data_IF_963638681731
#
_entry.id   IF_963638681731
#
_cell.length_a   1.000
_cell.length_b   1.000
_cell.length_c   1.000
_cell.angle_alpha   90.00
_cell.angle_beta   90.00
_cell.angle_gamma   90.00
#
_symmetry.space_group_name_H-M   'P 1'
#
loop_
_entity.id
_entity.type
_entity.pdbx_description
1 polymer ?
#
# COMPACT_ATOMS: atom_id res chain seq x y z
N UNK A 1 -7.50 -7.39 49.99
CA UNK A 1 -7.26 -5.97 50.00
C UNK A 1 -6.53 -5.55 48.75
N UNK A 2 -5.50 -5.17 49.11
CA UNK A 2 -4.34 -4.71 48.27
C UNK A 2 -3.62 -5.30 47.09
N UNK A 3 -3.92 -6.59 46.77
CA UNK A 3 -3.73 -7.43 45.57
C UNK A 3 -4.09 -6.91 44.17
N UNK A 4 -5.40 -6.81 44.28
CA UNK A 4 -6.31 -5.91 43.51
C UNK A 4 -5.92 -4.93 42.51
N UNK A 5 -5.88 -3.98 44.08
CA UNK A 5 -5.23 -2.43 43.75
C UNK A 5 -3.74 -2.56 43.37
N UNK A 6 -3.11 -3.35 43.49
CA UNK A 6 -1.32 -3.28 43.26
C UNK A 6 -1.56 -4.43 41.72
N UNK A 7 -2.47 -4.84 41.03
CA UNK A 7 -2.14 -5.68 39.81
C UNK A 7 -2.17 -5.05 38.53
N UNK A 8 -1.15 -5.34 37.63
CA UNK A 8 -0.87 -4.53 36.82
C UNK A 8 -1.65 -5.53 35.43
N UNK A 9 -2.36 -6.61 35.64
CA UNK A 9 -2.50 -7.16 34.61
C UNK A 9 -3.92 -7.66 35.32
N UNK A 10 -4.93 -7.13 34.12
CA UNK A 10 -6.66 -7.36 33.93
C UNK A 10 -7.43 -8.86 34.07
N UNK A 11 -5.86 -9.40 34.03
CA UNK A 11 -7.13 -11.01 34.20
C UNK A 11 -6.50 -11.31 36.00
N UNK A 12 -5.51 -10.65 36.03
CA UNK A 12 -5.19 -11.01 38.00
C UNK A 12 -5.75 -10.15 38.85
N UNK A 13 -6.34 -9.11 38.37
CA UNK A 13 -7.17 -8.24 38.93
C UNK A 13 -8.67 -9.25 39.07
N UNK A 14 -9.28 -9.88 37.56
CA UNK A 14 -10.37 -10.63 37.77
C UNK A 14 -10.65 -11.22 38.43
N UNK A 15 -9.25 -11.70 38.94
CA UNK A 15 -8.94 -13.42 39.67
C UNK A 15 -9.09 -12.94 41.28
N UNK A 16 -8.80 -11.67 41.55
CA UNK A 16 -8.58 -11.16 42.74
C UNK A 16 -10.18 -10.50 43.38
N UNK A 17 -10.54 -10.27 42.15
CA UNK A 17 -12.16 -9.65 42.14
C UNK A 17 -13.12 -10.65 42.81
N UNK A 18 -13.03 -11.67 41.61
CA UNK A 18 -13.46 -13.15 42.23
C UNK A 18 -13.26 -13.70 43.28
N UNK A 19 -12.34 -13.54 44.18
CA UNK A 19 -11.70 -14.22 45.13
C UNK A 19 -12.36 -13.28 46.63
N UNK A 20 -12.59 -11.84 45.95
CA UNK A 20 -13.26 -10.58 46.85
C UNK A 20 -14.83 -11.33 46.91
N UNK A 21 -15.12 -11.28 46.00
CA UNK A 21 -16.99 -11.41 45.56
C UNK A 21 -17.08 -12.68 46.48
N UNK A 22 -16.29 -13.87 46.47
CA UNK A 22 -16.34 -15.35 47.20
C UNK A 22 -16.70 -14.99 49.02
N UNK A 23 -15.87 -14.05 49.38
CA UNK A 23 -15.64 -13.84 50.85
C UNK A 23 -17.06 -12.36 51.22
N UNK A 24 -17.24 -11.28 50.74
CA UNK A 24 -17.89 -10.24 50.46
C UNK A 24 -18.46 -9.60 49.38
N UNK A 25 -19.57 -10.34 48.82
CA UNK A 25 -20.61 -9.76 47.80
C UNK A 25 -20.71 -8.22 47.58
N UNK A 26 -20.75 -7.51 48.85
CA UNK A 26 -21.45 -6.37 48.84
C UNK A 26 -19.99 -5.20 48.74
N UNK A 27 -18.71 -5.83 49.01
CA UNK A 27 -17.58 -4.96 48.91
C UNK A 27 -17.23 -5.56 47.07
N UNK A 28 -18.04 -6.12 47.11
CA UNK A 28 -17.33 -6.68 45.77
C UNK A 28 -17.86 -5.50 44.44
N UNK A 29 -19.17 -5.52 44.79
CA UNK A 29 -20.17 -4.59 44.11
C UNK A 29 -19.53 -3.00 44.39
N UNK A 30 -19.42 -2.58 45.17
CA UNK A 30 -19.19 -1.46 45.73
C UNK A 30 -17.60 -1.20 44.89
N UNK A 31 -16.35 -2.27 44.99
CA UNK A 31 -15.29 -2.35 44.21
C UNK A 31 -15.13 -2.12 42.37
N UNK A 32 -16.41 -2.93 42.34
CA UNK A 32 -16.50 -2.46 40.28
C UNK A 32 -17.31 -1.54 40.14
N UNK A 33 -18.19 -0.95 40.87
CA UNK A 33 -18.40 0.33 40.77
C UNK A 33 -17.33 2.05 40.55
N UNK A 34 -16.14 1.72 41.42
CA UNK A 34 -15.03 2.44 40.99
C UNK A 34 -14.68 2.00 39.48
N UNK A 35 -14.41 3.29 38.77
CA UNK A 35 -14.50 3.12 37.28
C UNK A 35 -12.55 2.47 37.78
N UNK A 36 -12.00 1.69 36.95
CA UNK A 36 -10.73 1.28 37.47
C UNK A 36 -9.75 2.73 36.56
N UNK A 37 -9.25 3.37 37.66
CA UNK A 37 -7.74 4.56 37.05
C UNK A 37 -6.99 3.56 36.51
N UNK A 38 -6.85 3.29 35.13
CA UNK A 38 -5.34 3.32 34.73
C UNK A 38 -4.29 4.14 35.12
N UNK A 39 -3.76 4.85 35.82
CA UNK A 39 -3.07 5.69 35.83
C UNK A 39 -1.77 5.45 35.15
N UNK A 40 -1.83 5.87 33.43
CA UNK A 40 -0.71 5.25 33.03
C UNK A 40 -1.03 5.05 31.27
N UNK A 41 -0.41 5.56 30.70
CA UNK A 41 -0.89 5.60 28.90
C UNK A 41 -1.30 4.15 28.33
N UNK A 42 -2.23 3.52 27.57
CA UNK A 42 -2.77 2.35 27.48
C UNK A 42 -1.72 2.14 26.49
N UNK A 43 -0.65 1.85 26.58
CA UNK A 43 0.59 1.27 25.76
C UNK A 43 1.61 0.27 25.95
N UNK A 44 1.18 -0.29 25.02
CA UNK A 44 1.74 -2.17 24.87
C UNK A 44 2.57 -2.53 24.00
N UNK A 45 3.53 -3.38 24.04
CA UNK A 45 5.06 -3.85 23.43
C UNK A 45 3.88 -5.02 22.88
N UNK A 46 3.45 -4.93 21.58
CA UNK A 46 2.93 -6.72 21.00
C UNK A 46 3.93 -7.43 19.91
N UNK A 47 4.27 -8.53 20.23
CA UNK A 47 5.32 -9.19 20.34
C UNK A 47 4.81 -10.05 18.63
N UNK A 48 5.27 -9.78 16.95
CA UNK A 48 3.97 -10.60 16.30
C UNK A 48 5.18 -11.46 15.86
N UNK A 49 4.85 -12.91 15.60
CA UNK A 49 5.53 -13.25 14.87
C UNK A 49 4.83 -14.65 13.47
N UNK A 50 5.64 -13.76 12.74
CA UNK A 50 5.48 -13.91 11.35
C UNK A 50 6.09 -15.04 10.54
N UNK A 51 6.95 -14.00 9.98
CA UNK A 51 8.51 -14.41 9.38
C UNK A 51 9.71 -13.97 10.25
N UNK A 52 9.40 -12.76 10.95
CA UNK A 52 10.93 -12.18 11.67
C UNK A 52 9.95 -11.70 12.83
N UNK A 53 10.23 -11.84 14.05
CA UNK A 53 9.75 -11.42 15.49
C UNK A 53 10.20 -10.08 15.30
N UNK A 54 8.99 -9.40 15.32
CA UNK A 54 9.17 -8.19 15.19
C UNK A 54 8.15 -7.41 16.41
N UNK A 55 8.48 -6.25 16.82
CA UNK A 55 7.96 -5.92 18.29
C UNK A 55 6.86 -4.60 17.53
N UNK A 56 5.65 -4.46 18.07
CA UNK A 56 4.90 -3.09 17.84
C UNK A 56 4.57 -2.58 18.97
N UNK A 57 4.99 -1.40 19.01
CA UNK A 57 3.87 -0.18 19.86
C UNK A 57 2.47 -0.15 19.03
N UNK A 58 1.47 -0.14 20.45
CA UNK A 58 0.11 -0.11 20.25
C UNK A 58 -0.19 0.82 21.43
N UNK A 59 -0.76 2.23 20.81
CA UNK A 59 -1.41 2.85 21.87
C UNK A 59 -3.00 3.06 21.73
N UNK A 60 -3.63 2.32 22.83
CA UNK A 60 -5.39 3.04 22.73
C UNK A 60 -5.72 4.07 22.58
N UNK A 61 -5.12 4.94 22.96
CA UNK A 61 -5.97 6.12 23.71
C UNK A 61 -6.12 7.23 22.23
N UNK A 62 -4.45 7.20 21.67
CA UNK A 62 -4.28 7.75 20.38
C UNK A 62 -5.25 6.72 19.02
N UNK A 63 -5.55 5.45 19.57
CA UNK A 63 -5.74 4.59 18.31
C UNK A 63 -4.71 4.38 17.03
N UNK A 64 -3.42 3.90 17.90
CA UNK A 64 -2.34 4.22 16.72
C UNK A 64 -1.63 2.41 17.35
N UNK A 65 -0.71 2.27 16.11
CA UNK A 65 0.10 0.94 15.98
C UNK A 65 1.34 1.48 15.02
N UNK A 66 2.71 1.12 15.61
CA UNK A 66 3.93 1.35 14.82
C UNK A 66 3.77 0.61 13.31
N UNK A 67 2.77 -0.46 13.35
CA UNK A 67 2.24 -0.79 12.23
C UNK A 67 2.09 0.11 11.23
N UNK A 68 1.37 0.93 11.49
CA UNK A 68 0.98 2.23 10.65
C UNK A 68 -0.51 1.97 10.41
N UNK A 69 -0.79 0.41 9.83
CA UNK A 69 -2.33 0.38 9.52
C UNK A 69 -3.69 0.87 10.05
N UNK A 70 -3.54 1.28 11.51
CA UNK A 70 -4.58 1.69 11.95
C UNK A 70 -4.72 3.16 11.75
N UNK A 71 -3.74 4.22 11.56
CA UNK A 71 -3.70 5.14 11.48
C UNK A 71 -3.81 5.41 9.65
N UNK A 72 -3.54 4.67 9.16
CA UNK A 72 -4.09 4.76 7.70
C UNK A 72 -5.67 4.24 7.63
N UNK A 73 -5.88 3.28 8.14
CA UNK A 73 -7.32 3.09 7.67
C UNK A 73 -8.35 3.41 8.49
N UNK A 74 -8.28 4.19 9.63
CA UNK A 74 -9.01 4.05 10.59
C UNK A 74 -9.86 2.92 11.58
N UNK A 75 -9.20 1.76 11.19
CA UNK A 75 -9.59 0.20 11.43
C UNK A 75 -7.99 -0.56 12.28
N UNK A 76 -8.61 -1.23 13.11
CA UNK A 76 -7.98 -1.39 14.26
C UNK A 76 -6.95 -2.54 13.47
N UNK A 77 -5.28 -2.69 13.48
CA UNK A 77 -4.84 -3.26 12.96
C UNK A 77 -4.56 -5.19 13.86
N UNK A 78 -3.94 -6.22 13.61
CA UNK A 78 -3.97 -7.37 14.38
C UNK A 78 -3.53 -7.08 15.84
N UNK A 79 -2.46 -6.52 15.71
CA UNK A 79 -1.74 -5.95 17.59
C UNK A 79 -2.56 -4.94 18.17
N UNK A 80 -3.60 -4.24 17.35
CA UNK A 80 -4.10 -3.51 18.06
C UNK A 80 -5.03 -4.40 18.70
N UNK A 81 -5.47 -5.23 17.72
CA UNK A 81 -6.93 -5.95 18.61
C UNK A 81 -6.48 -6.87 19.48
N UNK A 82 -5.27 -7.07 18.99
CA UNK A 82 -4.86 -8.24 20.07
C UNK A 82 -4.79 -7.71 21.47
N UNK A 83 -4.27 -6.47 21.64
CA UNK A 83 -4.24 -5.60 22.77
C UNK A 83 -5.74 -5.27 23.69
N UNK A 84 -6.41 -4.72 22.41
CA UNK A 84 -8.17 -4.82 22.53
C UNK A 84 -8.73 -5.62 23.50
N UNK A 85 -8.06 -6.84 22.97
CA UNK A 85 -8.72 -8.69 23.33
C UNK A 85 -7.72 -8.53 24.61
N UNK A 86 -7.11 -8.39 24.98
CA UNK A 86 -5.99 -8.57 26.09
C UNK A 86 -6.74 -7.86 27.40
N UNK A 87 -7.39 -6.09 27.40
CA UNK A 87 -8.17 -5.62 27.70
C UNK A 87 -9.46 -5.68 28.21
N UNK A 88 -10.06 -6.93 27.83
CA UNK A 88 -11.74 -7.32 27.50
C UNK A 88 -12.10 -6.49 26.90
N UNK A 89 -11.75 -5.61 26.11
CA UNK A 89 -12.83 -4.76 25.55
C UNK A 89 -13.00 -5.45 23.71
N UNK A 90 -14.30 -4.70 23.43
CA UNK A 90 -14.82 -5.00 22.11
C UNK A 90 -13.89 -4.33 20.94
N UNK A 91 -13.15 -4.98 20.14
CA UNK A 91 -12.56 -4.16 18.76
C UNK A 91 -13.70 -3.37 18.01
N UNK A 92 -14.72 -3.99 18.08
CA UNK A 92 -16.03 -3.08 17.30
C UNK A 92 -16.01 -1.36 17.82
N UNK A 93 -15.98 -1.15 18.87
CA UNK A 93 -16.11 0.04 19.56
C UNK A 93 -14.64 0.93 18.92
N UNK A 94 -13.97 0.41 18.71
CA UNK A 94 -12.68 1.06 18.10
C UNK A 94 -12.64 1.32 16.85
N UNK A 95 -13.60 0.87 15.64
CA UNK A 95 -13.71 1.16 14.39
C UNK A 95 -14.80 2.64 14.38
N UNK A 96 -14.30 3.60 13.51
CA UNK A 96 -15.35 4.74 13.20
C UNK A 96 -16.58 4.38 12.79
N UNK A 97 -17.82 5.51 13.12
CA UNK A 97 -18.76 5.03 12.67
C UNK A 97 -19.31 5.13 11.24
N UNK A 98 -18.11 5.98 10.59
CA UNK A 98 -18.60 5.88 9.15
C UNK A 98 -18.52 4.55 8.75
N UNK A 99 -17.38 3.49 9.04
CA UNK A 99 -17.41 2.10 8.77
C UNK A 99 -18.63 1.15 8.89
N UNK A 100 -19.69 1.50 9.33
CA UNK A 100 -20.41 1.13 10.74
C UNK A 100 -21.81 0.95 9.37
N UNK A 101 -22.66 -0.52 9.61
CA UNK A 101 -23.83 -0.64 8.53
C UNK A 101 -24.67 0.70 8.79
N UNK A 102 -25.03 0.97 9.73
CA UNK A 102 -26.16 1.88 9.65
C UNK A 102 -25.90 2.97 8.99
N UNK A 103 -24.66 3.70 8.91
CA UNK A 103 -24.38 4.92 8.05
C UNK A 103 -24.35 4.44 6.69
N UNK A 104 -24.02 3.15 6.38
CA UNK A 104 -23.54 2.83 4.96
C UNK A 104 -25.18 2.87 4.60
N UNK A 105 -26.09 2.38 5.40
CA UNK A 105 -27.80 1.98 4.92
C UNK A 105 -28.49 3.55 4.94
N UNK A 106 -27.40 4.35 5.96
CA UNK A 106 -28.58 6.35 5.99
C UNK A 106 -28.20 6.90 4.41
N UNK A 107 -26.56 6.54 4.06
CA UNK A 107 -26.05 7.27 2.92
C UNK A 107 -26.38 6.60 1.59
N UNK A 108 -26.94 5.60 1.62
CA UNK A 108 -27.71 5.01 0.39
C UNK A 108 -29.60 4.88 0.34
N UNK A 109 -29.75 5.55 1.75
CA UNK A 109 -31.44 5.77 1.83
C UNK A 109 -32.16 6.75 1.27
N UNK A 110 -31.53 7.52 0.76
CA UNK A 110 -32.28 8.10 -1.07
C UNK A 110 -31.96 7.49 -1.86
N UNK A 111 -33.16 7.84 -2.67
CA UNK A 111 -33.35 6.93 -4.16
C UNK A 111 -32.53 8.39 -4.97
N UNK A 112 -31.26 7.49 -5.47
CA UNK A 112 -30.68 8.45 -6.66
C UNK A 112 -31.18 8.84 -8.14
N UNK A 113 -31.99 9.39 -8.32
CA UNK A 113 -32.72 10.04 -9.29
C UNK A 113 -32.31 9.74 -10.96
N UNK A 114 -32.84 9.00 -12.00
CA UNK A 114 -32.00 8.86 -13.33
C UNK A 114 -31.59 10.63 -13.62
N UNK A 115 -30.26 10.87 -13.78
CA UNK A 115 -30.19 11.81 -14.37
C UNK A 115 -30.07 11.90 -15.73
N UNK A 116 -29.94 13.23 -16.68
CA UNK A 116 -30.23 12.70 -18.05
C UNK A 116 -29.41 13.19 -18.87
N UNK A 117 -29.02 12.42 -19.72
CA UNK A 117 -27.17 12.31 -20.60
C UNK A 117 -27.10 13.34 -20.97
N UNK A 118 -25.75 13.45 -20.86
CA UNK A 118 -24.83 14.56 -21.08
C UNK A 118 -25.41 15.70 -22.14
N UNK A 119 -25.50 15.48 -23.09
CA UNK A 119 -26.26 16.29 -23.58
C UNK A 119 -27.21 17.43 -23.44
N UNK A 120 -27.89 16.78 -22.64
CA UNK A 120 -28.88 17.67 -21.69
C UNK A 120 -28.73 18.24 -20.04
N UNK A 121 -27.74 18.12 -20.24
CA UNK A 121 -26.86 19.07 -18.85
C UNK A 121 -26.43 20.44 -19.48
N UNK A 122 -26.78 21.62 -18.10
CA UNK A 122 -26.46 22.79 -17.91
C UNK A 122 -25.33 22.66 -18.48
N UNK A 123 -24.62 24.07 -19.20
CA UNK A 123 -23.58 24.41 -19.16
C UNK A 123 -23.67 25.67 -18.07
N UNK A 124 -22.36 25.26 -17.69
CA UNK A 124 -21.20 25.97 -16.29
C UNK A 124 -20.24 26.92 -17.01
N UNK A 125 -20.42 28.28 -16.58
CA UNK A 125 -20.00 29.14 -16.93
C UNK A 125 -18.25 28.61 -16.56
N UNK A 126 -18.22 27.99 -15.73
CA UNK A 126 -16.61 27.20 -15.54
C UNK A 126 -16.01 27.06 -16.85
N UNK A 127 -14.56 27.27 -16.96
CA UNK A 127 -13.23 26.64 -18.16
C UNK A 127 -13.93 24.75 -18.04
N UNK A 128 -13.31 24.58 -18.87
CA UNK A 128 -13.16 23.15 -18.91
C UNK A 128 -12.15 22.62 -18.35
N UNK A 129 -12.30 21.51 -17.40
CA UNK A 129 -11.48 20.74 -16.61
C UNK A 129 -10.49 20.04 -17.81
N UNK A 130 -9.25 20.71 -18.43
CA UNK A 130 -8.48 19.95 -18.81
C UNK A 130 -7.54 18.08 -18.11
N UNK A 131 -7.41 17.34 -19.07
CA UNK A 131 -6.74 16.37 -18.01
C UNK A 131 -5.38 16.84 -17.36
N UNK A 132 -4.79 16.40 -16.52
CA UNK A 132 -3.81 16.13 -15.71
C UNK A 132 -2.60 16.71 -16.52
N UNK A 133 -1.94 17.66 -17.17
CA UNK A 133 -0.15 17.62 -18.37
C UNK A 133 0.21 16.32 -17.33
N UNK A 134 1.15 15.31 -18.79
CA UNK A 134 1.39 13.96 -18.57
C UNK A 134 2.76 14.62 -18.18
N UNK A 135 2.68 14.52 -17.07
CA UNK A 135 4.47 15.04 -16.64
C UNK A 135 5.72 13.45 -16.28
N UNK A 136 6.83 13.54 -17.76
CA UNK A 136 7.47 12.39 -17.10
C UNK A 136 8.40 12.53 -16.26
N UNK A 137 8.26 12.32 -15.10
CA UNK A 137 8.72 12.18 -13.78
C UNK A 137 10.25 11.74 -14.26
N UNK A 138 11.40 12.81 -13.35
CA UNK A 138 12.97 12.33 -13.19
C UNK A 138 12.69 11.13 -12.88
N UNK A 139 12.84 9.82 -14.00
CA UNK A 139 13.40 8.73 -13.35
C UNK A 139 14.84 8.56 -13.29
N UNK A 140 15.49 7.56 -12.40
CA UNK A 140 16.62 7.07 -11.93
C UNK A 140 16.72 6.47 -13.64
N UNK A 141 18.20 7.50 -14.49
CA UNK A 141 18.98 7.07 -15.47
C UNK A 141 19.26 5.61 -15.25
N UNK A 142 18.72 5.09 -16.60
CA UNK A 142 19.17 3.50 -16.50
C UNK A 142 20.97 3.10 -16.33
N UNK A 143 21.11 2.94 -15.13
CA UNK A 143 22.61 2.10 -15.26
C UNK A 143 22.63 1.25 -16.58
N UNK A 144 22.18 0.06 -16.60
CA UNK A 144 21.99 -0.41 -18.41
C UNK A 144 20.92 -0.37 -19.19
N UNK A 145 21.50 -0.57 -20.74
CA UNK A 145 20.42 -0.66 -21.52
C UNK A 145 19.48 -2.01 -21.26
N UNK A 146 18.26 -2.28 -21.26
CA UNK A 146 17.98 -3.53 -21.38
C UNK A 146 17.99 -4.29 -22.77
N UNK A 147 18.66 -5.61 -21.99
CA UNK A 147 18.78 -6.21 -23.68
C UNK A 147 17.67 -6.82 -23.86
N UNK A 148 17.48 -6.91 -25.31
CA UNK A 148 16.15 -7.54 -26.19
C UNK A 148 16.16 -9.28 -25.99
N UNK A 149 15.12 -10.11 -25.58
CA UNK A 149 15.68 -11.68 -25.37
C UNK A 149 16.24 -12.19 -26.13
N UNK A 150 16.25 -11.93 -27.46
CA UNK A 150 17.81 -13.10 -28.36
C UNK A 150 19.24 -12.11 -28.37
N UNK A 151 19.37 -10.82 -27.27
CA UNK A 151 21.03 -10.35 -27.03
C UNK A 151 21.37 -11.18 -25.73
N UNK A 152 22.40 -11.98 -26.05
CA UNK A 152 23.35 -12.78 -25.17
C UNK A 152 24.14 -12.13 -23.83
N UNK A 153 23.58 -12.40 -23.04
CA UNK A 153 24.23 -11.98 -21.79
C UNK A 153 25.93 -12.25 -21.78
N UNK A 154 26.26 -11.08 -21.27
CA UNK A 154 28.06 -10.39 -22.00
C UNK A 154 28.45 -11.93 -20.28
N UNK A 155 28.91 -13.04 -20.69
CA UNK A 155 29.42 -13.82 -19.87
C UNK A 155 31.32 -13.28 -19.76
N UNK A 156 31.92 -13.43 -18.79
CA UNK A 156 33.23 -12.53 -18.63
C UNK A 156 34.30 -13.39 -19.50
N UNK A 157 33.77 -14.70 -19.16
CA UNK A 157 34.63 -16.13 -19.51
C UNK A 157 34.85 -16.36 -21.19
N UNK A 158 34.31 -15.43 -21.95
CA UNK A 158 34.33 -16.14 -23.86
C UNK A 158 35.18 -14.28 -24.36
N UNK A 159 35.85 -14.82 -25.02
CA UNK A 159 36.90 -13.57 -25.88
C UNK A 159 35.90 -13.45 -27.08
N UNK A 160 35.27 -12.08 -27.19
CA UNK A 160 34.76 -11.74 -28.69
C UNK A 160 35.55 -12.05 -29.79
N UNK A 161 35.03 -13.02 -31.52
CA UNK A 161 35.39 -12.48 -32.20
C UNK A 161 35.01 -11.15 -32.77
N UNK A 162 35.99 -10.20 -32.07
CA UNK A 162 36.11 -8.70 -32.97
C UNK A 162 37.69 -8.82 -33.86
N UNK A 163 37.50 -8.78 -34.59
CA UNK A 163 38.96 -8.47 -35.95
C UNK A 163 38.22 -8.78 -37.16
N UNK A 164 37.40 -9.39 -37.92
CA UNK A 164 37.04 -9.12 -39.38
C UNK A 164 36.52 -7.84 -40.29
N UNK A 165 37.59 -7.52 -40.69
CA UNK A 165 37.24 -5.68 -41.13
C UNK A 165 36.44 -6.38 -42.72
N UNK A 166 35.16 -5.73 -42.31
CA UNK A 166 34.39 -6.57 -43.21
C UNK A 166 34.52 -5.58 -44.99
N UNK A 167 34.40 -6.58 -45.83
CA UNK A 167 34.74 -5.46 -47.03
C UNK A 167 33.54 -5.43 -47.69
N UNK A 168 33.25 -4.24 -48.68
CA UNK A 168 31.81 -3.89 -49.27
C UNK A 168 31.93 -5.37 -50.44
N UNK A 169 30.33 -5.48 -50.53
CA UNK A 169 30.25 -6.52 -50.90
C UNK A 169 30.12 -5.81 -52.52
N UNK A 170 30.19 -4.82 -53.19
CA UNK A 170 30.39 -4.56 -54.17
C UNK A 170 31.95 -4.36 -55.10
N UNK A 171 32.61 -3.76 -54.15
CA UNK A 171 34.03 -2.76 -54.21
C UNK A 171 34.88 -3.87 -53.78
N UNK A 172 34.85 -4.78 -53.23
CA UNK A 172 35.52 -5.37 -52.24
C UNK A 172 36.51 -4.73 -51.31
N UNK A 173 36.73 -3.11 -51.15
CA UNK A 173 37.78 -2.62 -50.54
C UNK A 173 36.92 -2.62 -49.21
N UNK A 174 37.77 -2.51 -48.24
CA UNK A 174 37.49 -2.51 -46.90
C UNK A 174 37.60 -0.67 -46.48
N UNK A 175 36.21 -0.34 -45.42
CA UNK A 175 36.02 1.00 -44.86
C UNK A 175 34.81 1.48 -45.28
N UNK A 176 34.08 1.32 -45.94
CA UNK A 176 32.84 1.11 -46.29
C UNK A 176 32.11 0.01 -46.62
N UNK A 177 30.69 0.41 -46.60
CA UNK A 177 28.95 -0.91 -46.31
C UNK A 177 29.03 -0.69 -47.68
N UNK A 178 28.03 -1.86 -48.32
CA UNK A 178 27.65 -1.82 -49.35
C UNK A 178 26.62 -0.04 -50.34
N UNK A 179 25.93 0.05 -49.33
CA UNK A 179 24.88 0.94 -49.65
C UNK A 179 25.75 2.60 -49.60
N UNK A 180 27.13 2.74 -49.23
CA UNK A 180 27.84 3.78 -48.94
C UNK A 180 29.01 3.77 -50.54
N UNK A 181 29.04 2.49 -51.40
CA UNK A 181 30.04 2.56 -51.64
C UNK A 181 29.54 3.60 -53.15
N UNK A 182 30.83 3.76 -53.51
CA UNK A 182 30.51 4.90 -54.83
C UNK A 182 30.23 4.12 -55.45
N UNK A 183 30.02 3.18 -56.41
CA UNK A 183 29.85 2.33 -56.99
C UNK A 183 28.07 1.55 -57.02
N UNK A 184 27.89 1.98 -56.22
CA UNK A 184 26.47 1.82 -55.36
C UNK A 184 25.07 2.43 -56.83
N UNK A 185 24.49 1.43 -57.22
CA UNK A 185 23.53 1.29 -58.75
C UNK A 185 22.47 2.38 -57.30
N UNK A 186 22.07 3.44 -58.40
CA UNK A 186 20.74 3.99 -57.63
C UNK A 186 20.08 3.55 -58.12
N UNK A 187 18.67 3.26 -57.67
CA UNK A 187 17.36 2.87 -58.32
C UNK A 187 16.91 4.02 -59.01
N UNK A 188 16.74 3.51 -60.19
CA UNK A 188 15.80 4.35 -61.59
C UNK A 188 14.10 3.96 -60.57
N UNK A 189 13.85 5.24 -60.98
CA UNK A 189 12.31 5.88 -60.60
C UNK A 189 11.49 5.32 -61.21
N UNK A 190 10.73 4.59 -61.26
CA UNK A 190 9.21 4.06 -61.45
C UNK A 190 8.27 4.67 -61.23
N UNK A 191 7.21 5.50 -62.13
CA UNK A 191 5.98 6.28 -61.31
C UNK A 191 5.09 5.79 -60.78
N UNK A 192 4.81 6.29 -59.96
CA UNK A 192 3.11 5.99 -58.82
C UNK A 192 2.47 5.81 -59.64
N UNK A 193 1.59 4.65 -59.60
CA UNK A 193 0.70 4.26 -59.58
C UNK A 193 -0.77 4.90 -58.56
N UNK A 194 -1.29 5.62 -58.80
CA UNK A 194 -2.59 6.26 -57.81
C UNK A 194 -3.32 4.88 -57.41
N UNK A 195 -3.83 4.74 -56.21
CA UNK A 195 -4.88 3.62 -55.76
C UNK A 195 -5.43 4.42 -55.26
N UNK A 196 -6.66 4.32 -56.03
CA UNK A 196 -8.28 4.36 -55.61
C UNK A 196 -8.72 3.54 -54.30
#
# INVERSE_FOLDING_TARGET
MWKAATSYYPQAWEREMLNIKDVNVEAYKYLIAIPPSWYGEKLFEVRHFAMITNKFAVNLDTQDCTCRKWVVSGIPCCHAIATIRFLNLNPKDFVPIWFRRSTYDETYASIIFPVNGHLLWERTSCPDILPPLKRKLPGRPKKKRRLESWELRRDETQMTKGGHRKKCSICRIVGHNRNQCPLHPQPSEEPSQERT
#
